data_IF_826108680224
#
_entry.id   IF_826108680224
#
_cell.length_a   1.000
_cell.length_b   1.000
_cell.length_c   1.000
_cell.angle_alpha   90.00
_cell.angle_beta   90.00
_cell.angle_gamma   90.00
#
_symmetry.space_group_name_H-M   'P 1'
#
loop_
_entity.id
_entity.type
_entity.pdbx_description
1 polymer ?
#
# COMPACT_ATOMS: atom_id res chain seq x y z
N UNK A 1 -21.99 3.39 23.34
CA UNK A 1 -20.27 3.65 23.27
C UNK A 1 -19.85 2.71 22.48
N UNK A 2 -19.76 3.15 20.77
CA UNK A 2 -19.53 2.32 19.78
C UNK A 2 -18.26 2.03 19.48
N UNK A 3 -17.21 2.82 19.84
CA UNK A 3 -16.33 2.75 19.41
C UNK A 3 -15.14 2.12 20.18
N UNK A 4 -15.77 1.26 20.70
CA UNK A 4 -14.35 0.93 22.26
C UNK A 4 -13.69 -0.43 21.40
N UNK A 5 -14.52 -1.32 19.96
CA UNK A 5 -14.07 -2.44 19.82
C UNK A 5 -12.97 -1.90 18.41
N UNK A 6 -12.97 -1.00 18.08
CA UNK A 6 -11.53 -0.55 16.93
C UNK A 6 -10.38 0.04 18.14
N UNK A 7 -10.15 0.47 19.33
CA UNK A 7 -9.36 0.68 20.16
C UNK A 7 -8.28 -0.67 20.26
N UNK A 8 -8.59 -1.34 19.56
CA UNK A 8 -7.65 -3.17 20.04
C UNK A 8 -6.64 -3.03 18.76
N UNK A 9 -7.07 -2.65 17.89
CA UNK A 9 -6.43 -2.64 16.72
C UNK A 9 -4.96 -1.43 16.41
N UNK A 10 -3.94 -2.57 16.46
CA UNK A 10 -2.86 -1.82 16.68
C UNK A 10 -2.58 -0.60 15.52
N UNK A 11 -1.80 0.37 15.27
CA UNK A 11 -1.18 1.66 14.82
C UNK A 11 -1.06 1.03 12.99
N UNK A 12 -1.47 1.15 12.21
CA UNK A 12 -1.21 0.94 10.74
C UNK A 12 0.28 0.72 10.86
N UNK A 13 0.80 0.03 9.94
CA UNK A 13 2.17 0.01 9.84
C UNK A 13 2.17 -0.14 8.15
N UNK A 14 3.29 0.84 7.85
CA UNK A 14 3.74 1.01 6.47
C UNK A 14 4.95 0.93 6.57
N UNK A 15 5.33 0.12 4.98
CA UNK A 15 6.85 0.10 4.36
C UNK A 15 7.39 1.54 3.70
N UNK A 16 8.46 1.72 4.37
CA UNK A 16 8.58 2.80 3.66
C UNK A 16 10.34 3.00 4.23
N UNK A 17 11.05 3.12 2.85
CA UNK A 17 12.80 3.49 2.90
C UNK A 17 13.12 2.25 3.70
N UNK A 18 12.64 1.11 2.73
CA UNK A 18 13.03 -0.24 2.91
C UNK A 18 12.70 -1.15 4.77
N UNK A 19 11.91 -0.46 5.43
CA UNK A 19 11.27 -0.82 6.19
C UNK A 19 10.21 -0.98 6.81
N UNK A 20 9.69 -1.88 7.52
CA UNK A 20 8.00 -1.45 8.15
C UNK A 20 8.56 -0.44 9.34
N UNK A 21 7.50 0.07 10.01
CA UNK A 21 7.17 0.87 10.83
C UNK A 21 6.02 1.98 11.14
N UNK A 22 5.63 2.11 12.07
CA UNK A 22 4.36 2.74 12.19
C UNK A 22 3.70 3.80 11.61
N UNK A 23 2.79 4.08 11.14
CA UNK A 23 1.93 5.27 10.08
C UNK A 23 2.41 6.64 11.20
N UNK A 24 2.63 6.81 11.92
CA UNK A 24 2.68 7.77 12.59
C UNK A 24 1.98 9.04 12.38
N UNK A 25 1.58 10.26 11.97
CA UNK A 25 0.80 10.97 11.25
C UNK A 25 0.92 11.04 9.93
N UNK A 26 -0.33 10.04 9.35
CA UNK A 26 -0.63 10.86 8.19
C UNK A 26 -0.33 11.49 7.12
N UNK A 27 -0.47 12.93 7.77
CA UNK A 27 0.12 14.22 7.36
C UNK A 27 1.97 14.31 6.55
N UNK A 28 2.71 13.95 6.96
CA UNK A 28 4.09 13.45 7.26
C UNK A 28 4.61 12.72 5.98
N UNK A 29 3.27 11.53 5.81
CA UNK A 29 3.30 11.25 4.26
C UNK A 29 2.76 11.41 2.99
N UNK A 30 2.30 12.84 3.29
CA UNK A 30 2.01 13.22 1.65
C UNK A 30 3.24 13.31 0.90
N UNK A 31 3.00 12.50 -0.04
CA UNK A 31 4.13 12.27 -1.27
C UNK A 31 4.37 13.45 -1.87
N UNK A 32 5.54 14.18 -1.64
CA UNK A 32 6.37 15.04 -3.06
C UNK A 32 5.98 13.92 -4.32
N UNK A 33 4.66 14.16 -5.15
CA UNK A 33 4.94 13.29 -6.16
C UNK A 33 5.69 14.09 -7.18
N UNK A 34 7.22 13.47 -7.07
CA UNK A 34 8.11 13.66 -8.23
C UNK A 34 7.59 13.74 -9.22
N UNK A 35 6.77 14.66 -10.36
CA UNK A 35 6.26 14.25 -11.36
C UNK A 35 7.11 13.81 -12.96
N UNK A 36 8.30 13.14 -12.19
CA UNK A 36 9.37 12.36 -12.88
C UNK A 36 9.95 11.26 -12.86
N UNK A 37 9.33 10.82 -11.36
CA UNK A 37 9.88 9.40 -10.41
C UNK A 37 9.14 8.12 -10.56
N UNK A 38 8.07 8.10 -11.53
CA UNK A 38 6.87 6.68 -11.48
C UNK A 38 6.42 6.91 -12.69
N UNK A 39 7.25 5.69 -13.49
CA UNK A 39 6.23 5.04 -14.37
C UNK A 39 5.28 4.59 -14.41
N UNK A 40 4.58 5.52 -15.53
CA UNK A 40 2.83 5.14 -15.66
C UNK A 40 2.07 4.22 -15.52
N UNK A 41 1.09 3.57 -14.19
CA UNK A 41 0.67 2.72 -14.14
C UNK A 41 -0.08 1.70 -15.05
N UNK A 42 0.05 1.92 -16.30
CA UNK A 42 0.38 0.50 -17.36
C UNK A 42 1.40 0.45 -17.04
N UNK A 43 2.76 1.10 -17.54
CA UNK A 43 4.21 0.11 -17.25
C UNK A 43 4.18 -0.22 -16.37
N UNK A 44 3.94 -0.02 -14.92
CA UNK A 44 4.18 -0.32 -13.95
C UNK A 44 3.33 -2.15 -13.89
N UNK A 45 2.21 -2.35 -14.64
CA UNK A 45 1.34 -3.43 -14.21
C UNK A 45 1.97 -4.17 -15.25
N UNK A 46 2.26 -3.52 -16.72
CA UNK A 46 2.57 -4.85 -17.52
C UNK A 46 4.21 -5.07 -16.86
N UNK A 47 4.98 -4.74 -16.34
CA UNK A 47 6.58 -6.01 -15.15
C UNK A 47 6.05 -6.44 -13.92
N UNK A 48 4.32 -7.00 -13.57
CA UNK A 48 3.69 -8.18 -12.84
C UNK A 48 3.65 -9.50 -13.50
N UNK A 49 4.70 -10.22 -13.57
CA UNK A 49 4.42 -11.52 -13.29
C UNK A 49 3.89 -12.15 -12.70
N UNK A 50 2.24 -12.64 -13.01
CA UNK A 50 1.34 -13.63 -12.53
C UNK A 50 1.55 -14.65 -12.52
N UNK A 51 1.53 -15.48 -10.94
CA UNK A 51 1.89 -16.46 -11.14
C UNK A 51 0.09 -18.17 -12.18
N UNK A 52 0.75 -18.67 -12.72
CA UNK A 52 -0.46 -19.44 -13.68
C UNK A 52 -1.70 -18.96 -13.05
N UNK A 53 -2.35 -18.58 -14.00
CA UNK A 53 -3.65 -18.31 -13.35
C UNK A 53 -4.56 -19.53 -13.11
N UNK A 54 -5.22 -19.59 -12.09
CA UNK A 54 -6.10 -21.03 -11.65
C UNK A 54 -7.18 -20.52 -12.83
N UNK A 55 -7.82 -21.60 -13.54
CA UNK A 55 -8.67 -21.54 -14.63
C UNK A 55 -10.28 -21.56 -13.72
N UNK A 56 -10.76 -19.92 -13.62
CA UNK A 56 -11.83 -19.86 -13.31
C UNK A 56 -13.03 -20.88 -13.99
N UNK A 57 -13.52 -21.73 -12.98
CA UNK A 57 -14.66 -23.40 -13.49
C UNK A 57 -15.63 -22.19 -13.87
N UNK A 58 -16.25 -22.01 -14.81
CA UNK A 58 -17.16 -21.66 -15.49
C UNK A 58 -18.21 -23.12 -15.61
#
# INVERSE_FOLDING_TARGET
>A
RKMGYKAGFGALEIYKNGRWQDIGDPADHSGDTHPLSVDPIAEQVARIALPEARPTRG
#
